data_IF_386401748326
#
_entry.id   IF_386401748326
#
_cell.length_a   1.000
_cell.length_b   1.000
_cell.length_c   1.000
_cell.angle_alpha   90.00
_cell.angle_beta   90.00
_cell.angle_gamma   90.00
#
_symmetry.space_group_name_H-M   'P 1'
#
loop_
_entity.id
_entity.type
_entity.pdbx_description
1 polymer ?
#
# COMPACT_ATOMS: atom_id res chain seq x y z
N UNK A 1 -16.59 34.21 19.54
CA UNK A 1 -15.84 35.46 19.60
C UNK A 1 -14.32 35.55 19.81
N UNK A 2 -13.77 35.22 18.51
CA UNK A 2 -12.89 36.31 18.32
C UNK A 2 -11.29 36.38 19.16
N UNK A 3 -10.07 36.32 18.36
CA UNK A 3 -9.65 36.08 16.98
C UNK A 3 -8.07 35.80 17.88
N UNK A 4 -7.48 35.21 16.61
CA UNK A 4 -5.63 35.43 16.47
C UNK A 4 -4.85 34.96 17.43
N UNK A 5 -4.21 34.38 16.53
CA UNK A 5 -2.83 33.73 16.39
C UNK A 5 -1.91 33.70 15.35
N UNK A 6 -2.53 33.48 14.35
CA UNK A 6 -1.34 33.20 12.99
C UNK A 6 -1.84 33.83 11.49
N UNK A 7 -1.42 34.89 11.76
CA UNK A 7 -0.93 36.03 10.79
C UNK A 7 0.24 36.39 10.78
N UNK A 8 1.19 36.82 9.55
CA UNK A 8 2.42 36.89 9.32
C UNK A 8 3.14 35.64 9.23
N UNK A 9 4.09 35.34 8.46
CA UNK A 9 4.14 36.34 7.69
C UNK A 9 4.26 35.53 5.91
N UNK A 10 4.27 36.80 5.43
CA UNK A 10 4.03 36.87 4.04
C UNK A 10 5.59 37.08 3.31
N UNK A 11 5.13 36.36 1.95
CA UNK A 11 6.25 36.81 0.77
C UNK A 11 7.63 37.05 0.66
N UNK A 12 8.17 36.31 -0.23
CA UNK A 12 8.97 36.84 -1.73
C UNK A 12 10.00 35.93 -2.21
N UNK A 13 9.73 35.81 -3.45
CA UNK A 13 10.41 35.47 -4.27
C UNK A 13 9.93 35.59 -6.00
N UNK A 14 10.40 36.27 -6.71
CA UNK A 14 9.87 36.63 -8.10
C UNK A 14 9.96 35.36 -8.76
N UNK A 15 9.01 35.40 -10.20
CA UNK A 15 9.36 34.70 -11.19
C UNK A 15 10.52 34.94 -12.03
N UNK A 16 11.02 33.37 -13.39
CA UNK A 16 11.88 33.89 -14.42
C UNK A 16 11.38 32.55 -15.33
N UNK A 17 11.22 32.96 -16.15
CA UNK A 17 10.41 31.90 -17.73
C UNK A 17 11.55 30.96 -18.29
N UNK A 18 10.75 30.08 -18.80
CA UNK A 18 10.77 29.76 -19.74
C UNK A 18 12.00 28.18 -19.95
N UNK A 19 11.37 26.65 -20.81
CA UNK A 19 11.58 26.01 -21.08
C UNK A 19 10.22 24.85 -21.59
N UNK A 20 9.98 25.56 -22.77
CA UNK A 20 8.73 24.69 -23.15
C UNK A 20 9.35 23.64 -24.55
N UNK A 21 8.74 22.23 -23.75
CA UNK A 21 8.98 21.36 -24.56
C UNK A 21 7.57 20.87 -24.91
N UNK A 22 7.12 21.84 -26.26
CA UNK A 22 5.37 21.16 -27.03
C UNK A 22 5.59 19.87 -27.73
N UNK A 23 5.20 19.04 -27.44
CA UNK A 23 5.17 17.88 -27.67
C UNK A 23 3.40 18.66 -29.08
N UNK A 24 3.67 17.92 -30.15
CA UNK A 24 2.28 18.49 -30.81
C UNK A 24 1.21 17.61 -30.53
N UNK A 25 0.11 18.14 -30.38
CA UNK A 25 -1.07 17.56 -29.41
C UNK A 25 -1.78 17.40 -31.31
N UNK A 26 -1.21 17.05 -32.30
CA UNK A 26 -1.89 16.58 -33.48
C UNK A 26 -1.34 15.41 -33.89
N UNK A 27 -0.92 14.35 -33.66
CA UNK A 27 -0.39 13.00 -34.35
C UNK A 27 -1.81 12.18 -33.75
N UNK A 28 -2.57 12.40 -32.74
CA UNK A 28 -3.83 11.12 -33.18
C UNK A 28 -5.01 11.82 -32.87
N UNK A 29 -5.65 12.99 -33.61
CA UNK A 29 -6.54 13.38 -33.78
C UNK A 29 -7.42 12.37 -34.81
N UNK A 30 -7.34 11.40 -35.41
CA UNK A 30 -7.55 10.89 -36.82
C UNK A 30 -8.55 9.80 -36.51
N UNK A 31 -8.65 9.37 -35.15
CA UNK A 31 -9.96 8.26 -35.29
C UNK A 31 -10.53 7.86 -33.89
N UNK A 32 -11.47 9.10 -34.37
CA UNK A 32 -12.82 9.06 -32.85
C UNK A 32 -13.79 9.88 -33.68
N UNK A 33 -14.64 9.96 -34.92
CA UNK A 33 -15.63 10.27 -35.13
C UNK A 33 -16.53 9.47 -34.47
N UNK A 34 -17.27 10.27 -33.79
CA UNK A 34 -19.19 10.33 -33.69
C UNK A 34 -19.37 8.85 -32.88
N UNK A 35 -19.49 8.69 -31.53
CA UNK A 35 -19.86 8.01 -30.94
C UNK A 35 -21.50 8.58 -29.85
N UNK A 36 -22.94 8.25 -30.21
CA UNK A 36 -24.35 8.66 -29.56
C UNK A 36 -23.58 8.72 -27.83
N UNK A 37 -24.20 9.47 -27.32
CA UNK A 37 -24.29 9.64 -25.52
C UNK A 37 -25.15 9.26 -25.40
N UNK A 38 -24.76 7.74 -24.47
CA UNK A 38 -25.14 6.74 -23.91
C UNK A 38 -25.02 6.94 -22.45
N UNK A 39 -25.95 6.47 -21.45
CA UNK A 39 -25.65 6.78 -20.05
C UNK A 39 -24.78 6.47 -19.13
N UNK A 40 -24.02 6.99 -18.21
CA UNK A 40 -23.16 6.98 -17.62
C UNK A 40 -22.17 5.50 -17.77
N UNK A 41 -21.07 5.28 -18.24
CA UNK A 41 -20.33 3.76 -18.35
C UNK A 41 -20.35 3.58 -16.94
N UNK A 42 -20.76 2.81 -16.07
CA UNK A 42 -20.28 2.17 -15.32
C UNK A 42 -18.29 1.78 -15.15
N UNK A 43 -17.88 2.14 -14.45
CA UNK A 43 -15.95 1.80 -15.04
C UNK A 43 -16.14 0.45 -14.54
N UNK A 44 -15.93 -0.42 -15.50
CA UNK A 44 -15.79 -1.86 -15.90
C UNK A 44 -14.26 -2.25 -15.69
N UNK A 45 -14.11 -3.01 -14.56
CA UNK A 45 -12.61 -3.27 -14.24
C UNK A 45 -12.46 -4.33 -14.65
N UNK A 46 -13.25 -5.23 -15.58
CA UNK A 46 -12.65 -6.68 -15.98
C UNK A 46 -12.02 -6.88 -16.91
N UNK A 47 -12.10 -5.52 -17.82
CA UNK A 47 -10.63 -5.24 -18.91
C UNK A 47 -9.44 -5.31 -18.61
N UNK A 48 -9.15 -5.10 -17.16
CA UNK A 48 -7.67 -4.56 -16.96
C UNK A 48 -6.91 -5.86 -17.37
N UNK A 49 -6.29 -6.58 -18.18
CA UNK A 49 -5.56 -7.58 -18.66
C UNK A 49 -4.04 -7.26 -18.67
N UNK A 50 -3.50 -5.68 -19.31
CA UNK A 50 -2.27 -5.44 -19.40
C UNK A 50 -2.24 -4.24 -18.72
N UNK A 51 -0.68 -3.53 -18.79
CA UNK A 51 -0.52 -2.51 -17.99
C UNK A 51 -1.10 -1.39 -18.29
N UNK A 52 -1.18 -1.29 -20.27
CA UNK A 52 -1.70 -0.03 -20.58
C UNK A 52 -3.36 0.30 -20.17
N UNK A 53 -4.17 -1.37 -20.23
CA UNK A 53 -5.50 -1.45 -19.54
C UNK A 53 -5.37 -0.25 -17.99
N UNK A 54 -4.61 -0.68 -17.78
CA UNK A 54 -4.68 -0.51 -16.06
C UNK A 54 -4.04 1.38 -16.24
N UNK A 55 -3.32 1.97 -16.73
CA UNK A 55 -2.87 3.38 -16.76
C UNK A 55 -4.22 4.19 -17.59
N UNK A 56 -4.60 3.08 -18.73
CA UNK A 56 -5.93 3.95 -19.79
C UNK A 56 -6.93 4.12 -18.63
N UNK A 57 -7.33 3.31 -17.83
CA UNK A 57 -8.54 3.11 -16.88
C UNK A 57 -8.34 4.30 -15.81
N UNK A 58 -7.09 4.09 -15.34
CA UNK A 58 -6.32 5.46 -14.36
C UNK A 58 -7.04 6.82 -14.78
N UNK A 59 -6.32 7.05 -16.12
CA UNK A 59 -6.43 8.33 -16.68
C UNK A 59 -8.22 8.58 -17.20
N UNK A 60 -8.66 7.53 -17.36
CA UNK A 60 -10.46 7.49 -17.40
C UNK A 60 -10.97 7.65 -16.21
N UNK A 61 -10.69 7.28 -14.83
CA UNK A 61 -11.23 7.53 -13.68
C UNK A 61 -11.21 9.05 -13.22
N UNK A 62 -9.68 9.40 -13.55
CA UNK A 62 -9.55 10.60 -12.99
C UNK A 62 -10.47 11.48 -13.69
N UNK A 63 -11.76 11.60 -15.18
CA UNK A 63 -11.71 12.31 -16.05
C UNK A 63 -13.46 12.28 -15.90
N UNK A 64 -13.41 10.50 -14.97
CA UNK A 64 -15.02 10.76 -14.47
C UNK A 64 -15.70 11.48 -13.61
N UNK A 65 -16.77 12.21 -13.84
CA UNK A 65 -17.56 13.08 -12.57
C UNK A 65 -19.14 12.30 -12.62
N UNK A 66 -19.74 12.04 -11.20
CA UNK A 66 -18.51 11.88 -9.89
C UNK A 66 -17.07 11.32 -9.79
N UNK A 67 -16.67 11.89 -9.28
CA UNK A 67 -14.85 10.78 -9.11
C UNK A 67 -15.17 9.80 -8.69
N UNK A 68 -14.57 8.80 -9.18
CA UNK A 68 -14.32 7.36 -8.59
C UNK A 68 -14.38 7.26 -7.00
N UNK A 69 -14.66 6.46 -6.24
CA UNK A 69 -14.21 6.30 -4.53
C UNK A 69 -13.06 5.92 -4.58
N UNK A 70 -12.40 5.99 -3.40
CA UNK A 70 -10.98 5.20 -3.04
C UNK A 70 -10.93 3.51 -3.16
N UNK A 71 -12.00 3.10 -3.18
CA UNK A 71 -12.57 1.79 -3.50
C UNK A 71 -12.13 1.25 -4.89
N UNK A 72 -12.86 2.21 -5.74
CA UNK A 72 -12.55 1.99 -7.33
C UNK A 72 -11.07 2.15 -7.83
N UNK A 73 -9.83 3.05 -7.09
CA UNK A 73 -8.73 3.37 -7.32
C UNK A 73 -7.95 1.93 -6.50
N UNK A 74 -8.15 1.50 -5.51
CA UNK A 74 -7.56 0.29 -4.85
C UNK A 74 -7.86 -1.03 -5.71
N UNK A 75 -9.10 -1.14 -6.38
CA UNK A 75 -9.57 -2.38 -6.82
C UNK A 75 -8.26 -2.51 -8.37
N UNK A 76 -8.33 -0.93 -9.01
CA UNK A 76 -7.24 -0.93 -10.27
C UNK A 76 -5.94 -1.07 -9.31
N UNK A 77 -5.00 -0.60 -8.48
CA UNK A 77 -4.29 -0.84 -7.83
C UNK A 77 -4.01 -2.55 -7.37
N UNK A 78 -5.09 -3.16 -6.75
CA UNK A 78 -4.91 -4.80 -6.88
C UNK A 78 -5.06 -5.35 -7.86
N UNK A 79 -5.59 -5.00 -9.05
CA UNK A 79 -5.74 -5.59 -10.32
C UNK A 79 -4.27 -5.54 -10.93
N UNK A 80 -3.23 -4.57 -10.86
CA UNK A 80 -2.02 -3.73 -11.17
C UNK A 80 -1.02 -5.37 -10.78
N UNK A 81 -1.30 -5.31 -9.18
CA UNK A 81 -0.52 -6.04 -8.34
C UNK A 81 -0.64 -7.41 -8.67
N UNK A 82 -2.19 -7.87 -9.38
CA UNK A 82 -1.95 -9.23 -9.50
C UNK A 82 -1.40 -9.97 -11.15
N UNK A 83 -1.31 -8.92 -11.78
CA UNK A 83 -0.81 -8.78 -12.81
C UNK A 83 0.98 -9.07 -12.39
N UNK A 84 1.46 -8.73 -11.17
CA UNK A 84 2.56 -8.55 -10.70
C UNK A 84 3.37 -7.03 -12.01
N UNK A 85 2.50 -6.35 -11.92
CA UNK A 85 3.16 -4.94 -12.35
C UNK A 85 3.37 -4.06 -10.98
N UNK A 86 3.84 -4.27 -10.50
CA UNK A 86 4.01 -3.63 -9.18
C UNK A 86 4.75 -1.99 -9.40
N UNK A 87 5.76 -2.02 -9.73
CA UNK A 87 6.57 -0.67 -10.25
C UNK A 87 5.13 0.49 -10.83
N UNK A 88 4.27 -0.79 -11.84
CA UNK A 88 3.30 0.67 -12.03
C UNK A 88 2.61 0.22 -11.61
N UNK A 89 1.71 -0.07 -10.36
CA UNK A 89 0.97 -0.08 -9.32
C UNK A 89 1.27 1.24 -8.05
N UNK A 90 2.90 1.45 -8.18
CA UNK A 90 3.32 2.26 -7.30
C UNK A 90 3.70 3.45 -7.92
N UNK A 91 3.65 3.77 -9.43
CA UNK A 91 3.66 4.65 -10.11
C UNK A 91 2.48 5.31 -9.62
N UNK A 92 1.11 4.36 -10.02
CA UNK A 92 -0.19 4.82 -9.90
C UNK A 92 -0.59 5.71 -8.68
N UNK A 93 0.36 5.06 -6.87
CA UNK A 93 -0.15 5.25 -6.08
C UNK A 93 0.31 6.61 -5.53
N UNK A 94 1.79 6.80 -6.04
CA UNK A 94 2.06 8.17 -5.92
C UNK A 94 1.54 9.53 -6.76
N UNK A 95 0.63 8.76 -7.95
CA UNK A 95 0.07 10.23 -8.72
C UNK A 95 -1.08 10.20 -8.14
N UNK A 96 -1.96 9.03 -7.68
CA UNK A 96 -3.36 9.73 -6.63
C UNK A 96 -2.67 10.54 -5.47
N UNK A 97 -1.53 10.49 -4.74
CA UNK A 97 -0.78 11.43 -3.57
C UNK A 97 -0.43 12.19 -4.26
N UNK A 98 0.18 12.95 -5.20
CA UNK A 98 0.44 13.83 -5.79
C UNK A 98 -0.95 14.56 -6.55
N UNK A 99 -1.76 13.49 -6.69
CA UNK A 99 -3.16 14.46 -7.32
C UNK A 99 -4.02 14.98 -6.18
N UNK A 100 -3.67 14.67 -4.53
CA UNK A 100 -4.48 14.65 -3.56
C UNK A 100 -6.00 13.70 -3.12
N UNK A 101 -5.40 12.48 -4.25
CA UNK A 101 -6.52 11.77 -4.19
C UNK A 101 -6.71 11.09 -2.95
N UNK A 102 -7.56 10.40 -1.71
CA UNK A 102 -7.39 10.14 -0.38
C UNK A 102 -7.23 8.70 -0.59
N UNK A 103 -5.91 8.69 0.19
CA UNK A 103 -5.65 6.88 0.32
C UNK A 103 -5.94 6.56 1.86
N UNK A 104 -6.12 5.62 1.89
CA UNK A 104 -6.64 4.51 3.36
C UNK A 104 -5.69 3.79 3.31
N UNK A 105 -5.99 2.85 4.88
CA UNK A 105 -4.89 1.65 5.11
C UNK A 105 -5.07 0.90 4.30
N UNK A 106 -6.44 0.19 3.41
CA UNK A 106 -5.69 -0.97 2.30
C UNK A 106 -4.80 -0.02 0.86
N UNK A 107 -4.70 1.23 0.63
CA UNK A 107 -4.30 1.89 -0.81
C UNK A 107 -2.61 1.78 0.08
N UNK A 108 -2.40 1.83 1.41
CA UNK A 108 -0.85 1.85 1.81
C UNK A 108 -0.97 0.50 1.65
N UNK A 109 -1.40 -0.34 2.75
CA UNK A 109 -0.91 -2.11 2.11
C UNK A 109 -0.37 -2.46 0.56
N UNK A 110 -1.12 -1.99 -0.06
CA UNK A 110 -1.31 -2.08 -1.54
C UNK A 110 0.91 -1.55 -1.93
N UNK A 111 1.02 -0.57 -1.44
CA UNK A 111 2.05 0.00 -1.70
C UNK A 111 3.05 -0.72 -1.10
N UNK A 112 2.75 -0.89 0.20
CA UNK A 112 4.19 -1.10 1.12
C UNK A 112 4.43 -3.14 0.64
N UNK A 113 3.31 -3.57 0.31
CA UNK A 113 3.42 -4.98 -0.09
C UNK A 113 4.14 -4.95 -2.06
N UNK A 114 3.88 -3.86 -2.41
CA UNK A 114 4.67 -3.82 -4.12
C UNK A 114 5.92 -3.32 -3.45
N UNK A 115 6.52 -2.69 -2.67
CA UNK A 115 8.13 -2.78 -2.54
C UNK A 115 8.24 -3.98 -1.50
N UNK A 116 7.82 -4.62 -1.06
CA UNK A 116 8.03 -5.90 0.00
C UNK A 116 8.97 -6.43 -1.51
N UNK A 117 7.95 -6.68 -2.81
CA UNK A 117 7.89 -7.61 -3.59
C UNK A 117 8.82 -7.17 -4.76
N UNK A 118 9.31 -6.12 -5.01
CA UNK A 118 10.66 -5.13 -5.90
C UNK A 118 11.99 -5.05 -4.84
N UNK A 119 11.93 -5.85 -3.63
CA UNK A 119 13.47 -5.78 -2.41
C UNK A 119 13.58 -4.53 -2.01
N UNK A 120 12.72 -2.99 -2.28
CA UNK A 120 12.65 -1.94 -1.76
C UNK A 120 12.08 -1.86 -0.72
N UNK A 121 12.35 -2.84 0.52
CA UNK A 121 11.34 -2.96 2.21
C UNK A 121 11.79 -2.16 2.81
N UNK A 122 12.89 -0.88 2.51
CA UNK A 122 13.05 0.52 3.28
C UNK A 122 11.70 1.44 2.99
N UNK A 123 12.20 1.26 1.66
CA UNK A 123 10.30 2.50 1.07
C UNK A 123 8.89 2.04 1.87
N UNK A 124 9.18 0.32 2.14
CA UNK A 124 7.85 -0.65 2.54
C UNK A 124 7.61 0.20 4.24
N UNK A 125 8.71 0.83 4.70
CA UNK A 125 8.64 1.25 5.90
C UNK A 125 8.55 2.61 6.21
N UNK A 126 9.02 3.07 5.23
CA UNK A 126 8.49 4.78 5.03
C UNK A 126 7.02 4.81 4.59
N UNK A 127 6.54 4.15 4.02
CA UNK A 127 4.87 3.90 3.84
C UNK A 127 4.10 3.45 5.24
N UNK A 128 5.09 2.92 6.27
CA UNK A 128 4.55 2.44 7.80
C UNK A 128 4.57 4.03 8.05
N UNK A 129 5.57 4.74 8.11
CA UNK A 129 5.62 5.84 8.20
C UNK A 129 4.14 7.06 8.55
N UNK A 130 3.60 6.67 7.06
CA UNK A 130 2.46 7.33 6.73
C UNK A 130 1.47 6.88 7.56
N UNK A 131 1.17 5.58 8.13
CA UNK A 131 0.28 5.54 8.99
C UNK A 131 -0.23 6.32 9.62
N UNK A 132 0.51 6.53 10.76
CA UNK A 132 1.19 7.35 12.14
C UNK A 132 0.47 9.21 11.36
N UNK A 133 1.76 9.27 10.30
CA UNK A 133 0.73 10.90 9.89
C UNK A 133 -0.32 11.08 9.61
N UNK A 134 -1.10 9.67 8.74
CA UNK A 134 -2.26 9.98 8.79
C UNK A 134 -3.60 9.86 9.93
N UNK A 135 -3.02 9.04 11.01
CA UNK A 135 -3.87 8.53 12.29
C UNK A 135 -4.63 7.34 12.26
N UNK A 136 -3.74 6.60 11.08
CA UNK A 136 -4.11 4.89 10.84
C UNK A 136 -2.96 4.21 11.78
N UNK A 137 -3.88 2.94 12.10
CA UNK A 137 -3.42 2.10 12.74
C UNK A 137 -2.84 0.96 12.08
N UNK A 138 -1.58 0.53 11.67
CA UNK A 138 -0.91 -0.22 11.21
C UNK A 138 -1.51 -1.89 11.68
N UNK A 139 -1.97 -2.60 10.89
CA UNK A 139 -2.79 -3.87 11.58
C UNK A 139 -1.78 -5.03 11.08
N UNK A 140 -2.37 -6.58 12.20
CA UNK A 140 -1.85 -7.85 11.73
C UNK A 140 -1.17 -7.81 10.13
N UNK A 141 -2.07 -7.03 9.01
CA UNK A 141 -2.10 -7.77 7.78
C UNK A 141 -0.79 -6.59 7.33
N UNK A 142 -0.69 -5.53 7.52
CA UNK A 142 0.43 -4.61 7.55
C UNK A 142 1.95 -4.79 8.28
N UNK A 143 1.82 -5.51 9.42
CA UNK A 143 3.13 -6.07 9.94
C UNK A 143 3.63 -7.39 9.26
N UNK A 144 2.76 -8.28 8.79
CA UNK A 144 3.14 -9.46 8.18
C UNK A 144 3.25 -9.62 7.13
N UNK A 145 3.33 -7.98 5.85
CA UNK A 145 3.44 -8.04 4.79
C UNK A 145 5.13 -7.50 5.08
N UNK A 146 5.10 -6.64 5.90
CA UNK A 146 6.53 -6.33 5.80
C UNK A 146 7.59 -6.94 6.19
N UNK A 147 6.94 -7.74 7.57
CA UNK A 147 7.96 -9.39 7.86
C UNK A 147 8.47 -10.15 6.33
N UNK A 148 7.30 -10.86 5.84
CA UNK A 148 7.43 -11.03 4.70
C UNK A 148 8.58 -10.29 3.34
N UNK A 149 8.14 -9.27 3.59
CA UNK A 149 9.39 -8.43 2.80
C UNK A 149 10.77 -8.11 3.68
N UNK A 150 11.26 -8.23 4.85
CA UNK A 150 12.42 -8.57 4.90
C UNK A 150 12.62 -9.80 5.19
N UNK A 151 12.17 -10.55 5.09
CA UNK A 151 12.55 -12.49 4.81
C UNK A 151 13.11 -12.18 2.93
N UNK A 152 12.03 -11.89 2.30
CA UNK A 152 12.48 -11.95 0.51
C UNK A 152 14.01 -11.13 0.72
N UNK A 153 14.20 -9.79 1.51
CA UNK A 153 15.65 -8.90 1.16
C UNK A 153 16.82 -10.25 1.99
N UNK A 154 16.13 -10.88 2.75
CA UNK A 154 17.15 -11.51 3.61
C UNK A 154 17.88 -10.80 4.82
N UNK A 155 17.17 -9.87 5.13
CA UNK A 155 17.02 -9.06 6.38
C UNK A 155 16.63 -9.38 7.96
N UNK A 156 16.75 -10.92 7.61
CA UNK A 156 16.71 -11.89 8.79
C UNK A 156 16.51 -11.23 10.20
N UNK A 157 17.79 -10.71 10.41
CA UNK A 157 17.73 -9.84 12.10
C UNK A 157 16.77 -8.90 12.61
N UNK A 158 16.56 -8.20 11.35
CA UNK A 158 15.13 -7.50 11.77
C UNK A 158 14.16 -8.02 11.46
N UNK A 159 13.80 -8.83 11.05
CA UNK A 159 12.21 -9.67 10.90
C UNK A 159 12.37 -10.33 12.50
N UNK A 160 13.07 -10.82 13.09
CA UNK A 160 13.31 -11.44 14.01
C UNK A 160 13.05 -9.67 15.74
N UNK A 161 14.04 -8.88 15.39
CA UNK A 161 13.43 -7.78 16.00
C UNK A 161 12.34 -6.94 15.96
N UNK A 162 11.35 -6.90 14.50
CA UNK A 162 10.47 -6.17 14.54
C UNK A 162 9.33 -6.91 15.18
N UNK A 163 9.65 -8.58 14.95
CA UNK A 163 8.85 -9.72 15.86
C UNK A 163 8.42 -9.53 17.46
N UNK A 164 9.80 -9.61 17.78
CA UNK A 164 9.74 -9.14 19.28
C UNK A 164 9.40 -8.09 19.98
N UNK A 165 9.34 -6.94 18.62
CA UNK A 165 8.62 -5.40 18.99
C UNK A 165 7.37 -5.62 19.07
N UNK A 166 6.68 -6.36 18.02
CA UNK A 166 5.08 -6.66 17.81
C UNK A 166 4.91 -7.01 19.59
N UNK A 167 5.84 -8.25 19.94
CA UNK A 167 5.10 -9.09 21.02
C UNK A 167 5.33 -8.05 22.48
N UNK A 168 6.24 -7.47 22.29
CA UNK A 168 7.01 -6.69 24.03
C UNK A 168 5.92 -5.48 23.74
N UNK A 169 6.05 -4.35 22.70
CA UNK A 169 5.00 -3.26 22.62
C UNK A 169 3.44 -3.92 22.70
N UNK A 170 3.10 -4.80 22.04
CA UNK A 170 1.80 -5.05 21.78
C UNK A 170 0.80 -4.37 20.68
N UNK A 171 1.86 -4.12 19.52
CA UNK A 171 1.41 -3.29 18.70
C UNK A 171 0.58 -3.82 17.65
N UNK A 172 0.16 -4.82 17.79
CA UNK A 172 -1.19 -5.73 17.26
C UNK A 172 -0.81 -7.48 17.82
N UNK A 173 -1.94 -8.02 17.63
CA UNK A 173 -2.18 -9.63 18.20
C UNK A 173 -1.83 -10.75 16.67
N UNK A 174 -0.47 -11.10 17.41
CA UNK A 174 -0.45 -11.94 16.43
C UNK A 174 -0.98 -12.79 15.55
N UNK A 175 -1.42 -12.93 14.42
CA UNK A 175 -2.44 -14.43 14.50
C UNK A 175 -1.40 -15.35 13.90
N UNK A 176 -2.24 -16.28 13.27
CA UNK A 176 -1.07 -17.76 12.81
C UNK A 176 -0.86 -17.59 11.89
N UNK A 177 -1.60 -16.93 11.09
CA UNK A 177 -0.72 -16.65 9.63
C UNK A 177 0.49 -15.69 9.58
N UNK A 178 0.68 -14.60 10.51
CA UNK A 178 2.00 -14.11 10.67
C UNK A 178 3.02 -14.88 11.67
N UNK A 179 2.19 -15.69 12.79
CA UNK A 179 3.74 -16.59 13.41
C UNK A 179 4.31 -17.81 12.37
N UNK A 180 3.10 -18.18 11.57
CA UNK A 180 3.89 -19.30 11.03
C UNK A 180 4.45 -18.59 9.61
N UNK A 181 4.61 -17.79 9.11
CA UNK A 181 5.53 -16.66 8.34
C UNK A 181 6.87 -16.17 8.50
N UNK A 182 6.95 -16.25 9.98
CA UNK A 182 8.08 -16.13 10.57
C UNK A 182 9.03 -17.32 11.16
N UNK A 183 8.02 -18.37 10.95
CA UNK A 183 8.90 -19.24 11.00
C UNK A 183 8.66 -20.41 10.20
N UNK A 184 8.25 -19.99 9.08
CA UNK A 184 8.66 -20.73 7.26
C UNK A 184 9.93 -19.46 7.33
N UNK A 185 9.70 -18.37 7.53
CA UNK A 185 11.33 -17.60 6.81
C UNK A 185 12.45 -17.96 7.82
N UNK A 186 12.46 -17.85 9.16
CA UNK A 186 13.56 -18.07 9.51
C UNK A 186 13.69 -19.87 9.51
N UNK A 187 13.01 -20.88 9.25
CA UNK A 187 13.44 -21.70 8.57
C UNK A 187 14.52 -21.68 7.45
N UNK A 188 14.07 -21.39 6.20
CA UNK A 188 15.01 -20.83 4.82
C UNK A 188 16.03 -19.59 5.26
N UNK A 189 16.23 -19.01 6.73
CA UNK A 189 17.30 -18.93 6.89
C UNK A 189 18.54 -19.46 7.24
N UNK A 190 17.83 -20.80 8.07
CA UNK A 190 19.05 -21.20 9.09
C UNK A 190 18.87 -21.41 9.92
N UNK A 191 17.65 -20.28 10.65
CA UNK A 191 18.03 -20.13 12.01
C UNK A 191 16.72 -20.89 13.06
N UNK A 192 17.00 -22.49 13.06
CA UNK A 192 16.09 -23.06 13.69
C UNK A 192 15.50 -23.09 14.60
N UNK A 193 16.62 -22.62 15.82
CA UNK A 193 16.43 -22.51 17.32
C UNK A 193 15.48 -21.06 17.64
N UNK A 194 15.53 -20.06 16.87
CA UNK A 194 14.59 -18.95 17.63
C UNK A 194 13.19 -19.73 16.60
N UNK A 195 13.51 -20.40 15.52
CA UNK A 195 12.02 -20.74 14.49
C UNK A 195 10.92 -21.63 15.74
N UNK A 196 12.13 -22.29 16.58
CA UNK A 196 11.48 -23.48 17.59
C UNK A 196 10.65 -22.50 18.69
N UNK A 197 11.41 -21.13 18.97
CA UNK A 197 10.68 -20.87 20.24
C UNK A 197 9.69 -20.32 20.06
N UNK A 198 9.95 -19.51 18.79
CA UNK A 198 8.39 -18.93 17.95
C UNK A 198 7.20 -20.32 17.99
N UNK A 199 7.27 -21.60 17.54
CA UNK A 199 6.58 -22.47 17.58
C UNK A 199 5.78 -22.48 18.99
N UNK A 200 7.16 -22.85 20.43
CA UNK A 200 6.61 -22.82 21.47
C UNK A 200 5.70 -21.86 22.16
N UNK A 201 5.54 -20.34 21.24
CA UNK A 201 4.81 -19.30 21.57
C UNK A 201 3.06 -19.47 21.33
N UNK A 202 2.98 -20.08 19.67
CA UNK A 202 1.95 -20.47 19.27
C UNK A 202 1.18 -21.24 19.78
N UNK A 203 1.86 -22.59 20.19
CA UNK A 203 1.44 -23.63 21.36
C UNK A 203 0.54 -23.04 22.45
N UNK A 204 1.53 -22.45 23.33
CA UNK A 204 1.12 -21.28 24.40
C UNK A 204 -0.61 -20.71 24.25
N UNK A 205 -0.26 -20.23 23.23
CA UNK A 205 -1.29 -19.42 23.16
C UNK A 205 -2.53 -20.10 22.43
N UNK A 206 -2.74 -21.30 21.70
CA UNK A 206 -3.83 -22.17 21.68
C UNK A 206 -3.83 -22.96 23.12
N UNK A 207 -2.72 -22.88 23.86
CA UNK A 207 -3.66 -23.87 25.20
C UNK A 207 -4.26 -22.67 25.76
N UNK A 208 -4.18 -21.80 26.01
CA UNK A 208 -4.55 -20.38 26.59
C UNK A 208 -5.90 -20.07 26.09
N UNK A 209 -6.15 -20.41 24.68
CA UNK A 209 -7.67 -20.36 24.65
C UNK A 209 -8.47 -21.31 24.46
N UNK A 210 -8.01 -22.76 24.92
CA UNK A 210 -8.58 -23.97 25.09
C UNK A 210 -9.13 -23.42 26.59
N UNK A 211 -8.24 -23.39 27.87
CA UNK A 211 -8.62 -22.85 29.27
C UNK A 211 -9.72 -21.87 29.02
N UNK A 212 -9.69 -20.60 28.42
CA UNK A 212 -10.75 -19.49 28.47
C UNK A 212 -11.64 -20.05 27.97
N UNK A 213 -12.14 -20.82 26.79
CA UNK A 213 -13.16 -21.40 26.66
C UNK A 213 -13.88 -22.40 27.63
N UNK A 214 -13.42 -23.49 28.28
CA UNK A 214 -13.57 -23.91 29.69
C UNK A 214 -14.32 -23.73 31.02
N UNK A 215 -13.71 -21.87 30.45
CA UNK A 215 -14.22 -21.34 32.29
C UNK A 215 -15.20 -20.43 31.55
N UNK A 216 -16.06 -20.28 30.80
CA UNK A 216 -17.35 -19.68 30.14
C UNK A 216 -18.20 -20.69 30.16
#
# INVERSE_FOLDING_TARGET
MRVSTMALLRRGFAAEKRGTFTLPLSFLYSSFQNRPFSPKPGIDFSCVHEVDDAVFLFRQMLRTSPQPSVLGFNKLLAGTVRMKQYSVALNLFDEMRHLGIPVNQWTMNIAINCYCLLNHIDFGFAILGSFFKCGYEPDVTTFNTLMKGLFLADRVVEAEKLFKKLLTLRLCEPNEVMVLTVINGLCKAGHTLTAYDCLGYLRRQASNLMLNLIQQ
#
